data_IF_935405657164
#
_entry.id   IF_935405657164
#
_cell.length_a   1.000
_cell.length_b   1.000
_cell.length_c   1.000
_cell.angle_alpha   90.00
_cell.angle_beta   90.00
_cell.angle_gamma   90.00
#
_symmetry.space_group_name_H-M   'P 1'
#
loop_
_entity.id
_entity.type
_entity.pdbx_description
1 polymer ?
#
# COMPACT_ATOMS: atom_id res chain seq x y z
N UNK A 1 -18.24 22.42 0.23
CA UNK A 1 -17.04 22.62 -1.20
C UNK A 1 -17.86 21.79 -2.04
N UNK A 2 -18.65 21.34 -1.93
CA UNK A 2 -20.47 20.82 -3.04
C UNK A 2 -20.32 22.05 -4.18
N UNK A 3 -20.74 23.08 -3.74
CA UNK A 3 -20.95 24.29 -4.34
C UNK A 3 -19.73 24.62 -5.13
N UNK A 4 -18.51 24.56 -4.45
CA UNK A 4 -17.26 25.03 -4.86
C UNK A 4 -16.98 24.78 -6.64
N UNK A 5 -16.93 25.49 -7.88
CA UNK A 5 -16.46 24.81 -9.18
C UNK A 5 -15.59 24.03 -8.83
N UNK A 6 -15.21 22.92 -10.10
CA UNK A 6 -14.38 22.01 -10.07
C UNK A 6 -13.29 22.53 -10.19
N UNK A 7 -12.94 23.77 -11.04
CA UNK A 7 -11.69 24.33 -11.47
C UNK A 7 -10.97 25.05 -10.14
N UNK A 8 -11.31 25.24 -8.93
CA UNK A 8 -11.19 25.77 -7.98
C UNK A 8 -10.68 24.33 -7.07
N UNK A 9 -11.77 23.71 -7.02
CA UNK A 9 -11.38 22.37 -6.16
C UNK A 9 -9.86 22.04 -6.57
N UNK A 10 -9.64 21.30 -7.87
CA UNK A 10 -8.39 21.10 -8.63
C UNK A 10 -7.24 22.15 -8.33
N UNK A 11 -7.43 23.57 -8.25
CA UNK A 11 -6.55 24.83 -8.10
C UNK A 11 -6.22 24.22 -6.49
N UNK A 12 -7.14 24.14 -5.16
CA UNK A 12 -6.58 24.03 -4.29
C UNK A 12 -5.83 22.47 -3.94
N UNK A 13 -6.52 21.50 -4.62
CA UNK A 13 -5.34 20.28 -4.39
C UNK A 13 -4.32 20.35 -5.03
N UNK A 14 -3.65 21.61 -5.78
CA UNK A 14 -2.48 21.66 -6.79
C UNK A 14 -1.71 21.70 -5.28
N UNK A 15 -1.67 22.46 -4.14
CA UNK A 15 -0.73 23.08 -3.54
C UNK A 15 -0.62 22.07 -2.23
N UNK A 16 -1.57 20.74 -2.41
CA UNK A 16 -1.22 19.42 -1.50
C UNK A 16 -0.33 18.33 -1.97
N UNK A 17 0.53 17.96 -0.66
CA UNK A 17 1.17 17.02 -1.14
C UNK A 17 0.37 15.97 -1.48
N UNK A 18 1.36 14.61 -1.78
CA UNK A 18 0.86 13.43 -2.19
C UNK A 18 0.09 12.94 -0.94
N UNK A 19 0.23 12.89 0.28
CA UNK A 19 0.16 12.67 1.77
C UNK A 19 -1.59 13.27 1.96
N UNK A 20 -1.08 14.62 2.22
CA UNK A 20 -2.76 15.11 2.07
C UNK A 20 -3.70 15.17 1.00
N UNK A 21 -3.06 15.01 -0.31
CA UNK A 21 -4.11 14.34 -1.27
C UNK A 21 -4.79 13.41 -1.42
N UNK A 22 -3.79 12.17 -0.43
CA UNK A 22 -4.44 10.86 -0.47
C UNK A 22 -5.44 11.14 0.56
N UNK A 23 -5.26 11.75 1.55
CA UNK A 23 -6.20 11.58 2.77
C UNK A 23 -7.29 12.67 2.23
N UNK A 24 -6.77 13.87 1.37
CA UNK A 24 -8.04 14.04 0.51
C UNK A 24 -9.46 13.66 0.27
N UNK A 25 -8.99 12.62 -0.57
CA UNK A 25 -9.91 11.41 -1.58
C UNK A 25 -10.66 10.35 -0.74
N UNK A 26 -10.13 10.21 0.25
CA UNK A 26 -11.24 9.53 1.30
C UNK A 26 -12.06 10.54 2.32
N UNK A 27 -12.04 11.56 2.22
CA UNK A 27 -13.32 12.64 2.36
C UNK A 27 -14.68 12.31 1.88
N UNK A 28 -14.50 12.13 0.62
CA UNK A 28 -16.12 12.36 -0.20
C UNK A 28 -15.83 11.90 -1.72
N UNK A 29 -17.10 10.86 -2.48
CA UNK A 29 -17.15 10.43 -3.29
C UNK A 29 -16.23 11.60 -4.62
N UNK A 30 -16.47 12.83 -4.82
CA UNK A 30 -16.35 13.66 -5.58
C UNK A 30 -14.70 14.21 -5.56
N UNK A 31 -14.33 14.18 -4.02
CA UNK A 31 -12.95 14.30 -3.78
C UNK A 31 -11.74 13.11 -4.44
N UNK A 32 -12.84 12.07 -4.21
CA UNK A 32 -11.90 10.87 -4.85
C UNK A 32 -11.66 10.86 -6.31
N UNK A 33 -12.80 10.97 -6.66
CA UNK A 33 -12.94 11.42 -8.29
C UNK A 33 -11.52 12.90 -8.52
N UNK A 34 -11.81 13.89 -8.20
CA UNK A 34 -11.09 15.49 -7.98
C UNK A 34 -9.34 14.93 -7.88
N UNK A 35 -9.28 14.20 -7.12
CA UNK A 35 -7.76 13.91 -6.38
C UNK A 35 -7.11 13.00 -6.78
N UNK A 36 -7.85 12.27 -8.19
CA UNK A 36 -7.10 11.68 -8.73
C UNK A 36 -7.41 11.67 -10.56
N UNK A 37 -6.96 13.23 -10.59
CA UNK A 37 -6.89 13.80 -11.43
C UNK A 37 -5.29 13.89 -12.10
N UNK A 38 -5.30 13.28 -13.48
CA UNK A 38 -4.39 12.89 -13.89
C UNK A 38 -3.32 13.68 -13.70
N UNK A 39 -3.16 15.12 -14.24
CA UNK A 39 -2.67 15.84 -14.18
C UNK A 39 -2.07 16.59 -13.09
N UNK A 40 -2.66 16.63 -11.81
CA UNK A 40 -2.24 16.93 -11.28
C UNK A 40 -0.97 15.76 -10.40
N UNK A 41 -1.33 14.58 -10.87
CA UNK A 41 -0.80 13.73 -10.65
C UNK A 41 0.88 13.36 -11.07
N UNK A 42 0.91 14.18 -12.34
CA UNK A 42 1.75 14.69 -13.21
C UNK A 42 2.82 15.65 -12.84
N UNK A 43 1.92 16.81 -12.44
CA UNK A 43 2.80 18.16 -11.59
C UNK A 43 3.50 17.45 -10.29
N UNK A 44 2.69 16.71 -9.60
CA UNK A 44 3.60 16.50 -8.25
C UNK A 44 4.49 15.27 -8.89
N UNK A 45 4.08 14.79 -9.81
CA UNK A 45 5.36 13.81 -9.93
C UNK A 45 6.86 14.66 -10.56
N UNK A 46 6.64 15.82 -11.12
CA UNK A 46 7.36 16.47 -11.71
C UNK A 46 7.90 17.45 -10.65
N UNK A 47 7.65 17.87 -9.50
CA UNK A 47 7.76 18.79 -8.44
C UNK A 47 8.96 17.99 -7.32
N UNK A 48 8.23 16.90 -7.50
CA UNK A 48 9.19 16.19 -6.75
C UNK A 48 10.19 14.92 -7.16
N UNK A 49 10.34 14.97 -8.55
CA UNK A 49 11.17 13.55 -9.15
C UNK A 49 12.33 14.88 -10.01
N UNK A 50 11.49 16.39 -10.83
CA UNK A 50 12.17 16.77 -11.67
C UNK A 50 11.55 16.23 -13.01
N UNK A 51 11.18 17.42 -14.00
CA UNK A 51 11.05 17.51 -15.52
C UNK A 51 11.33 16.17 -16.44
N UNK A 52 12.77 15.72 -16.15
CA UNK A 52 13.74 14.92 -16.79
C UNK A 52 13.21 14.00 -16.58
N UNK A 53 13.10 13.39 -15.31
CA UNK A 53 12.68 11.84 -14.75
C UNK A 53 11.20 11.97 -15.32
N UNK A 54 9.97 13.02 -14.97
CA UNK A 54 8.77 12.63 -15.46
C UNK A 54 8.77 12.14 -17.05
N UNK A 55 9.53 13.10 -17.79
CA UNK A 55 9.82 12.74 -19.31
C UNK A 55 10.16 10.97 -19.64
N UNK A 56 10.73 10.45 -18.83
CA UNK A 56 11.32 8.88 -18.44
C UNK A 56 10.44 7.87 -18.22
N UNK A 57 9.31 8.76 -17.41
CA UNK A 57 8.64 7.81 -16.59
C UNK A 57 6.92 8.20 -17.03
N UNK A 58 6.98 8.61 -18.83
CA UNK A 58 5.57 9.01 -18.69
C UNK A 58 4.55 8.11 -19.26
N UNK A 59 3.24 7.85 -18.76
CA UNK A 59 2.84 6.59 -18.85
C UNK A 59 2.84 6.22 -20.14
N UNK A 60 2.82 5.04 -20.75
CA UNK A 60 2.88 4.56 -22.27
C UNK A 60 1.23 4.18 -22.58
N UNK A 61 0.85 3.04 -21.04
CA UNK A 61 -0.09 2.57 -21.64
C UNK A 61 -1.75 3.00 -20.44
N UNK A 62 -2.39 1.90 -19.89
CA UNK A 62 -3.67 2.25 -19.45
C UNK A 62 -3.22 2.51 -18.03
N UNK A 63 -1.93 2.84 -17.12
CA UNK A 63 -1.73 3.56 -16.10
C UNK A 63 -1.47 5.26 -16.18
N UNK A 64 -2.02 5.18 -14.86
CA UNK A 64 -2.51 6.92 -14.57
C UNK A 64 -0.79 7.24 -14.10
N UNK A 65 -0.66 8.48 -13.95
CA UNK A 65 0.67 9.41 -13.25
C UNK A 65 0.33 8.84 -11.57
N UNK A 66 -0.74 8.50 -11.23
CA UNK A 66 -0.85 8.15 -10.04
C UNK A 66 -0.65 6.95 -9.74
N UNK A 67 -0.75 6.49 -10.71
CA UNK A 67 -0.02 4.60 -10.25
C UNK A 67 1.88 4.24 -10.43
N UNK A 68 2.20 6.03 -11.64
CA UNK A 68 3.60 6.11 -11.94
C UNK A 68 4.20 6.21 -10.50
N UNK A 69 3.21 7.37 -9.75
CA UNK A 69 3.85 7.87 -8.74
C UNK A 69 4.12 7.46 -7.45
N UNK A 70 2.61 6.07 -7.20
CA UNK A 70 2.76 5.45 -6.20
C UNK A 70 4.24 4.59 -6.49
N UNK A 71 4.03 4.10 -7.37
CA UNK A 71 5.29 2.55 -7.76
C UNK A 71 6.63 3.84 -7.23
N UNK A 72 6.48 4.43 -7.71
CA UNK A 72 8.02 5.18 -7.94
C UNK A 72 8.82 5.86 -6.52
N UNK A 73 7.29 6.29 -5.39
CA UNK A 73 7.71 6.44 -4.46
C UNK A 73 7.98 5.31 -3.34
N UNK A 74 7.40 3.91 -3.79
CA UNK A 74 7.68 2.66 -2.86
C UNK A 74 8.98 2.16 -3.71
N UNK A 75 9.16 2.55 -4.92
CA UNK A 75 11.33 2.17 -4.85
C UNK A 75 12.45 3.35 -4.42
N UNK A 76 12.04 5.02 -4.12
CA UNK A 76 12.50 5.03 -2.96
C UNK A 76 12.59 5.03 -1.95
N UNK A 77 11.36 4.36 -1.14
CA UNK A 77 11.42 3.98 0.29
C UNK A 77 11.91 2.87 -0.22
N UNK A 78 11.81 1.72 -0.08
CA UNK A 78 12.18 0.33 -0.12
C UNK A 78 13.16 -0.07 -1.30
N UNK A 79 13.37 0.53 -2.28
CA UNK A 79 14.78 0.03 -3.11
C UNK A 79 14.20 -0.54 -4.25
N UNK A 80 15.15 -1.39 -5.50
CA UNK A 80 14.34 -1.85 -6.51
C UNK A 80 14.19 -2.97 -6.26
N UNK A 81 14.69 -3.75 -5.30
CA UNK A 81 15.10 -5.54 -5.08
C UNK A 81 13.96 -5.58 -4.57
N UNK A 82 13.63 -7.53 -5.14
CA UNK A 82 12.72 -8.04 -4.31
C UNK A 82 12.61 -7.59 -2.83
N UNK A 83 11.39 -7.56 -2.22
CA UNK A 83 11.21 -7.39 -0.60
C UNK A 83 9.75 -7.78 -0.61
N UNK A 84 9.93 -8.40 0.98
CA UNK A 84 8.44 -8.00 1.43
C UNK A 84 8.31 -6.71 2.61
N UNK A 85 7.24 -6.08 2.02
CA UNK A 85 6.80 -4.74 2.90
C UNK A 85 5.41 -5.09 3.97
N UNK A 86 5.51 -4.23 4.92
CA UNK A 86 4.44 -3.78 5.57
C UNK A 86 3.97 -2.69 5.44
N UNK A 87 3.02 -2.75 4.82
CA UNK A 87 2.22 -1.55 4.99
C UNK A 87 0.50 -1.47 5.41
N UNK A 88 0.59 -0.54 6.87
CA UNK A 88 -0.24 -0.78 7.88
C UNK A 88 -0.38 -2.16 8.57
N UNK A 89 -1.89 -3.05 8.52
CA UNK A 89 -1.63 -4.66 8.70
C UNK A 89 -1.07 -5.48 8.02
N UNK A 90 -0.87 -4.99 6.89
CA UNK A 90 -1.03 -6.05 5.18
C UNK A 90 0.45 -6.43 5.35
N UNK A 91 0.98 -7.26 4.31
CA UNK A 91 2.23 -7.87 4.04
C UNK A 91 2.06 -8.16 2.59
N UNK A 92 3.10 -7.25 1.54
CA UNK A 92 2.81 -7.56 0.50
C UNK A 92 4.76 -8.05 -0.26
N UNK A 93 4.82 -8.88 -1.09
CA UNK A 93 5.97 -9.30 -2.03
C UNK A 93 5.75 -7.85 -3.06
N UNK A 94 7.40 -7.18 -3.51
CA UNK A 94 6.95 -5.99 -3.85
C UNK A 94 8.60 -6.25 -5.06
N UNK A 95 8.08 -5.50 -6.10
CA UNK A 95 9.87 -5.56 -6.91
C UNK A 95 9.82 -4.48 -7.90
N UNK A 96 10.79 -4.26 -7.59
CA UNK A 96 10.82 -2.54 -8.68
C UNK A 96 9.67 -1.21 -8.04
N UNK A 97 9.03 -1.13 -6.83
CA UNK A 97 8.05 -0.73 -6.69
C UNK A 97 6.88 -1.45 -7.11
N UNK A 98 6.64 -2.24 -7.80
CA UNK A 98 5.87 -2.95 -8.06
C UNK A 98 5.21 -3.73 -7.22
N UNK A 99 3.80 -4.31 -6.56
CA UNK A 99 3.11 -4.96 -5.81
C UNK A 99 3.01 -6.53 -6.48
N UNK A 100 3.76 -7.45 -6.42
CA UNK A 100 3.78 -8.52 -6.94
C UNK A 100 2.51 -9.48 -6.35
N UNK A 101 2.57 -9.42 -4.92
CA UNK A 101 1.79 -10.78 -4.80
C UNK A 101 1.27 -9.77 -3.32
N UNK A 102 0.26 -10.50 -2.68
CA UNK A 102 -0.52 -10.34 -1.58
C UNK A 102 -0.35 -11.04 -1.22
N UNK A 103 0.60 -11.14 0.63
CA UNK A 103 1.09 -11.94 1.60
C UNK A 103 0.11 -12.62 2.48
N UNK A 104 -1.13 -11.58 3.12
CA UNK A 104 -1.90 -11.45 4.01
C UNK A 104 -2.05 -10.50 4.96
N UNK A 105 -2.59 -10.69 5.81
CA UNK A 105 -2.73 -9.41 6.84
C UNK A 105 -2.57 -9.78 8.45
N UNK A 106 -2.14 -9.02 8.85
CA UNK A 106 -1.69 -10.28 10.35
C UNK A 106 -2.79 -9.49 11.29
N UNK A 107 -3.65 -10.09 11.73
CA UNK A 107 -4.70 -10.07 12.69
C UNK A 107 -4.30 -9.61 13.86
N UNK A 108 -4.43 -9.19 14.81
CA UNK A 108 -3.84 -9.06 16.27
C UNK A 108 -5.15 -10.07 16.81
N UNK A 109 -4.14 -11.34 16.71
CA UNK A 109 -5.14 -12.51 17.77
C UNK A 109 -5.16 -12.34 19.14
N UNK A 110 -6.39 -10.90 19.62
CA UNK A 110 -7.01 -10.69 20.57
C UNK A 110 -7.00 -12.09 21.66
N UNK A 111 -6.28 -12.13 22.84
CA UNK A 111 -5.81 -13.21 23.25
C UNK A 111 -6.98 -13.68 24.05
N UNK A 112 -7.26 -15.18 23.71
CA UNK A 112 -8.38 -16.16 23.81
C UNK A 112 -7.00 -17.57 24.10
N UNK A 113 -6.52 -17.10 25.27
CA UNK A 113 -5.97 -18.29 26.60
C UNK A 113 -7.25 -18.47 27.44
N UNK A 114 -8.35 -18.99 26.76
CA UNK A 114 -9.28 -19.86 27.80
C UNK A 114 -10.23 -20.39 26.50
N UNK A 115 -10.28 -21.70 26.01
CA UNK A 115 -10.17 -23.17 26.68
C UNK A 115 -9.77 -24.30 26.17
N UNK A 116 -8.57 -24.71 26.05
CA UNK A 116 -8.78 -26.58 25.77
C UNK A 116 -9.88 -27.17 26.81
N UNK A 117 -10.75 -27.16 26.44
CA UNK A 117 -11.26 -28.74 26.40
C UNK A 117 -12.83 -28.49 25.80
N UNK A 118 -13.70 -29.61 25.38
CA UNK A 118 -14.46 -30.26 25.25
C UNK A 118 -15.27 -30.08 23.82
N UNK A 119 -15.49 -31.33 23.43
CA UNK A 119 -16.63 -31.92 22.85
C UNK A 119 -17.52 -31.79 21.40
N UNK A 120 -17.01 -32.16 20.51
CA UNK A 120 -18.09 -32.88 19.44
C UNK A 120 -19.01 -32.86 19.20
N UNK A 121 -19.21 -32.49 17.94
CA UNK A 121 -20.70 -32.09 17.53
C UNK A 121 -20.66 -32.29 15.98
N UNK A 122 -21.63 -32.92 15.64
CA UNK A 122 -21.76 -33.41 14.18
C UNK A 122 -22.02 -31.89 13.08
N UNK A 123 -21.67 -32.81 11.79
CA UNK A 123 -21.94 -32.05 10.00
C UNK A 123 -23.14 -30.90 10.24
N UNK A 124 -22.89 -30.17 9.30
CA UNK A 124 -23.54 -29.77 7.44
C UNK A 124 -23.01 -28.58 7.16
N UNK A 125 -22.24 -29.21 6.12
CA UNK A 125 -22.02 -28.61 4.30
C UNK A 125 -22.12 -26.79 4.53
N UNK A 126 -21.77 -26.01 3.47
CA UNK A 126 -21.20 -26.42 2.43
C UNK A 126 -20.52 -24.70 2.47
N UNK A 127 -18.93 -25.47 1.67
CA UNK A 127 -18.83 -24.48 0.64
C UNK A 127 -17.07 -23.28 1.03
N UNK A 128 -16.08 -23.93 1.04
CA UNK A 128 -15.00 -23.49 0.29
C UNK A 128 -13.94 -24.32 0.10
N UNK A 129 -13.18 -25.33 -1.48
CA UNK A 129 -11.96 -25.66 -1.65
C UNK A 129 -10.66 -24.64 -1.47
N UNK A 130 -10.39 -25.40 -0.13
CA UNK A 130 -8.48 -25.67 -0.57
C UNK A 130 -8.14 -25.71 0.77
N UNK A 131 -8.13 -26.86 1.63
CA UNK A 131 -7.00 -26.80 2.29
C UNK A 131 -5.59 -27.24 1.64
N UNK A 132 -4.67 -26.69 1.98
CA UNK A 132 -2.82 -27.00 1.66
C UNK A 132 -2.22 -27.39 3.14
N UNK A 133 -1.34 -28.42 3.54
CA UNK A 133 -0.74 -28.58 4.34
C UNK A 133 0.25 -27.26 4.49
N UNK A 134 0.33 -27.07 5.99
CA UNK A 134 1.50 -25.89 6.55
C UNK A 134 1.19 -24.70 6.60
N UNK A 135 -0.09 -24.10 6.11
CA UNK A 135 -0.12 -22.10 5.82
C UNK A 135 0.40 -21.87 7.51
N UNK A 136 0.47 -22.57 8.55
CA UNK A 136 0.81 -21.63 9.92
C UNK A 136 2.59 -21.39 9.82
N UNK A 137 3.20 -22.48 9.57
CA UNK A 137 4.93 -21.93 9.85
C UNK A 137 5.44 -20.93 8.65
N UNK A 138 4.96 -20.88 6.93
CA UNK A 138 5.37 -20.40 6.22
C UNK A 138 5.15 -18.95 6.66
N UNK A 139 3.53 -19.02 6.79
CA UNK A 139 2.88 -17.64 7.20
C UNK A 139 3.44 -16.80 7.82
N UNK A 140 3.76 -17.65 9.03
CA UNK A 140 4.71 -16.86 10.13
C UNK A 140 6.13 -16.59 10.16
N UNK A 141 7.20 -17.15 9.12
CA UNK A 141 8.36 -16.95 8.36
C UNK A 141 8.29 -15.39 7.58
N UNK A 142 7.04 -15.24 6.70
CA UNK A 142 7.28 -14.48 5.82
C UNK A 142 6.70 -13.03 6.59
N UNK A 143 5.76 -12.73 7.50
CA UNK A 143 5.57 -12.29 8.41
C UNK A 143 6.76 -11.76 9.31
N UNK A 144 7.52 -12.64 9.83
CA UNK A 144 8.57 -12.21 10.57
C UNK A 144 9.75 -11.32 9.54
N UNK A 145 9.69 -12.63 8.37
CA UNK A 145 10.80 -11.60 7.33
C UNK A 145 10.45 -9.75 7.32
N UNK A 146 8.97 -10.16 7.19
CA UNK A 146 8.41 -8.24 6.69
C UNK A 146 8.78 -7.46 8.14
N UNK A 147 8.82 -8.04 9.46
CA UNK A 147 8.75 -7.55 10.52
C UNK A 147 10.35 -7.13 10.52
N UNK A 148 10.79 -8.09 10.80
CA UNK A 148 12.55 -7.84 10.50
C UNK A 148 13.25 -6.81 9.67
N UNK A 149 12.77 -6.77 8.58
CA UNK A 149 13.04 -5.65 7.31
C UNK A 149 12.55 -4.58 7.78
N UNK A 150 11.54 -3.97 8.63
CA UNK A 150 11.34 -2.64 9.02
C UNK A 150 11.92 -2.35 10.05
N UNK A 151 12.25 -3.27 11.34
CA UNK A 151 12.83 -3.16 12.14
C UNK A 151 14.48 -2.88 11.94
N UNK A 152 15.28 -3.95 11.00
CA UNK A 152 16.26 -3.32 10.34
C UNK A 152 16.67 -1.93 9.29
N UNK A 153 15.40 -1.47 9.05
CA UNK A 153 15.71 -0.09 8.00
C UNK A 153 15.51 0.92 9.45
N UNK A 154 14.95 0.98 10.60
CA UNK A 154 14.81 1.66 11.64
C UNK A 154 16.16 1.96 12.29
N UNK A 155 17.27 0.99 12.76
CA UNK A 155 18.46 0.51 13.07
C UNK A 155 18.54 1.43 12.47
N UNK A 156 19.01 0.99 10.81
CA UNK A 156 19.96 1.74 9.89
C UNK A 156 20.09 3.10 9.93
N UNK A 157 18.52 3.64 9.70
CA UNK A 157 18.21 5.18 10.21
C UNK A 157 18.95 5.59 11.01
N UNK A 158 18.57 5.67 12.04
CA UNK A 158 18.86 6.01 13.40
C UNK A 158 20.94 5.77 13.62
N UNK A 159 21.58 5.04 12.40
CA UNK A 159 23.06 5.30 12.65
C UNK A 159 23.60 6.33 11.63
N UNK A 160 22.44 6.75 10.64
CA UNK A 160 22.88 7.45 9.89
C UNK A 160 22.93 9.01 10.13
N UNK A 161 21.93 9.30 11.62
CA UNK A 161 22.11 10.60 11.88
C UNK A 161 23.02 10.83 13.30
#
# INVERSE_FOLDING_TARGET
MEELPVELCLKIFCFLDYQNLSTAQQVCRKWKVLGSDNILWADLFKERWGEDRAVFYTPTDSKSWKDVYIVQDRCDRVGLGLKIIREGADYYLIYRGEIQRYLGSRRQRKRQEATTLSIQGELTQEGSLAGGPSYGILERILFFIGDLEVASNEVKRSRLM
#
